data_IF_573724125389
#
_entry.id   IF_573724125389
#
_cell.length_a   1.000
_cell.length_b   1.000
_cell.length_c   1.000
_cell.angle_alpha   90.00
_cell.angle_beta   90.00
_cell.angle_gamma   90.00
#
_symmetry.space_group_name_H-M   'P 1'
#
loop_
_entity.id
_entity.type
_entity.pdbx_description
1 polymer ?
#
# COMPACT_ATOMS: atom_id res chain seq x y z
N UNK A 1 -0.19 -14.67 -5.08
CA UNK A 1 -0.32 -13.64 -5.86
C UNK A 1 1.32 -13.13 -6.41
N UNK A 2 1.31 -12.10 -7.09
CA UNK A 2 2.67 -11.48 -7.33
C UNK A 2 2.71 -10.58 -8.87
N UNK A 3 3.71 -10.02 -8.27
CA UNK A 3 4.04 -8.17 -9.18
C UNK A 3 3.96 -8.28 -10.60
N UNK A 4 2.81 -8.56 -11.02
CA UNK A 4 2.82 -8.33 -11.80
C UNK A 4 3.30 -7.30 -13.21
N UNK A 5 3.17 -5.48 -12.36
CA UNK A 5 3.50 -4.39 -13.18
C UNK A 5 4.40 -3.54 -12.61
N UNK A 6 5.04 -2.43 -12.59
CA UNK A 6 6.15 -1.64 -11.93
C UNK A 6 5.85 -0.18 -11.97
N UNK A 7 5.53 0.69 -11.82
CA UNK A 7 5.54 1.91 -12.32
C UNK A 7 6.32 2.73 -11.32
N UNK A 8 7.69 3.59 -12.51
CA UNK A 8 8.68 3.95 -11.60
C UNK A 8 9.19 5.72 -11.81
N UNK A 9 8.44 6.53 -10.71
CA UNK A 9 8.39 7.91 -11.48
C UNK A 9 9.93 8.74 -10.48
N UNK A 10 10.74 9.23 -11.11
CA UNK A 10 11.69 10.15 -10.51
C UNK A 10 12.96 9.24 -9.46
N UNK A 11 13.04 7.93 -9.72
CA UNK A 11 14.00 7.32 -9.12
C UNK A 11 15.63 6.78 -9.47
N UNK A 12 16.27 7.41 -9.13
CA UNK A 12 17.72 7.15 -9.73
C UNK A 12 17.77 7.92 -10.91
N UNK A 13 17.93 7.04 -11.93
CA UNK A 13 18.53 6.85 -12.97
C UNK A 13 16.84 6.94 -14.32
N UNK A 14 15.85 7.05 -13.52
CA UNK A 14 14.64 6.53 -13.55
C UNK A 14 13.26 7.59 -13.86
N UNK A 15 13.35 8.41 -14.87
CA UNK A 15 12.83 9.48 -14.85
C UNK A 15 11.30 9.25 -14.99
N UNK A 16 10.70 8.08 -15.78
CA UNK A 16 9.37 7.81 -15.71
C UNK A 16 9.41 6.10 -16.59
N UNK A 17 8.88 4.84 -15.64
CA UNK A 17 9.21 3.84 -16.07
C UNK A 17 7.68 2.98 -15.83
N UNK A 18 7.54 2.33 -17.14
CA UNK A 18 5.83 1.20 -16.75
C UNK A 18 6.79 0.04 -17.33
N UNK A 19 6.46 -1.24 -16.33
CA UNK A 19 7.23 -2.49 -16.56
C UNK A 19 6.12 -3.50 -16.83
N UNK A 20 5.81 -4.57 -17.37
CA UNK A 20 5.03 -5.14 -17.06
C UNK A 20 6.27 -6.22 -16.60
N UNK A 21 6.15 -6.71 -15.69
CA UNK A 21 6.19 -8.56 -15.35
C UNK A 21 5.98 -9.20 -15.68
N UNK A 22 6.52 -10.85 -15.80
CA UNK A 22 6.29 -12.07 -16.06
C UNK A 22 6.58 -13.20 -14.75
N UNK A 23 6.28 -14.44 -14.67
CA UNK A 23 6.65 -15.06 -13.38
C UNK A 23 8.30 -15.18 -13.87
N UNK A 24 8.90 -14.88 -15.49
CA UNK A 24 10.38 -14.90 -15.20
C UNK A 24 10.56 -13.58 -16.23
N UNK A 25 11.25 -12.36 -16.08
CA UNK A 25 11.64 -11.13 -16.43
C UNK A 25 13.20 -11.38 -16.13
N UNK A 26 13.18 -11.11 -17.09
CA UNK A 26 15.09 -10.54 -17.74
C UNK A 26 15.19 -8.80 -18.30
N UNK A 27 16.09 -8.09 -17.39
CA UNK A 27 16.38 -6.90 -17.57
C UNK A 27 17.88 -6.90 -18.33
N UNK A 28 17.58 -6.61 -19.78
CA UNK A 28 18.77 -6.98 -21.07
C UNK A 28 18.87 -5.18 -21.15
N UNK A 29 20.15 -4.76 -21.56
CA UNK A 29 20.41 -3.38 -21.68
C UNK A 29 22.23 -3.20 -21.21
N UNK A 30 22.19 -2.11 -22.10
CA UNK A 30 23.99 -1.61 -22.01
C UNK A 30 24.11 -1.29 -20.52
N UNK A 31 25.25 -1.17 -20.58
CA UNK A 31 25.81 -0.95 -18.73
C UNK A 31 25.14 0.76 -18.55
N UNK A 32 24.83 0.98 -17.18
CA UNK A 32 24.04 2.33 -17.32
C UNK A 32 22.71 2.79 -17.30
N UNK A 33 22.28 1.74 -18.29
CA UNK A 33 20.65 1.59 -18.65
C UNK A 33 19.57 1.89 -17.52
N UNK A 34 20.03 2.04 -16.30
CA UNK A 34 18.78 1.59 -15.41
C UNK A 34 18.25 0.43 -14.69
N UNK A 35 18.82 -1.00 -15.21
CA UNK A 35 18.25 -1.74 -14.69
C UNK A 35 18.60 -2.19 -13.45
N UNK A 36 19.56 -1.93 -12.63
CA UNK A 36 19.91 -1.64 -11.27
C UNK A 36 18.93 -1.17 -10.49
N UNK A 37 18.74 0.49 -11.25
CA UNK A 37 17.65 1.57 -10.43
C UNK A 37 16.19 0.53 -10.73
N UNK A 38 15.69 -0.39 -11.30
CA UNK A 38 14.87 -1.26 -11.39
C UNK A 38 14.82 -2.28 -9.99
N UNK A 39 15.22 -2.74 -9.82
CA UNK A 39 15.70 -3.83 -8.99
C UNK A 39 15.89 -2.83 -7.53
N UNK A 40 16.18 -1.75 -7.70
CA UNK A 40 16.48 -1.56 -6.28
C UNK A 40 14.93 -0.72 -6.05
N UNK A 41 14.20 0.21 -6.90
CA UNK A 41 12.70 0.15 -7.01
C UNK A 41 11.91 -0.54 -6.56
N UNK A 42 11.89 -2.16 -6.92
CA UNK A 42 11.05 -2.76 -6.22
C UNK A 42 11.87 -3.38 -4.57
N UNK A 43 12.75 -3.47 -4.24
CA UNK A 43 13.30 -3.66 -3.39
C UNK A 43 13.06 -2.36 -2.47
N UNK A 44 12.64 -1.25 -2.65
CA UNK A 44 12.30 0.04 -1.94
C UNK A 44 10.59 0.06 -2.00
N UNK A 45 10.07 -0.46 -3.38
CA UNK A 45 8.81 -0.87 -2.74
C UNK A 45 8.18 -2.15 -2.30
N UNK A 46 8.93 -3.11 -1.82
CA UNK A 46 8.25 -4.51 -0.70
C UNK A 46 9.35 -4.08 0.47
N UNK A 47 9.64 -3.66 0.74
CA UNK A 47 10.50 -3.54 2.06
C UNK A 47 9.92 -1.96 3.16
N UNK A 48 10.85 -1.76 4.10
CA UNK A 48 10.52 -0.61 4.81
C UNK A 48 11.70 0.28 4.72
N UNK A 49 12.90 -0.24 3.65
CA UNK A 49 13.89 0.86 3.14
C UNK A 49 13.35 2.14 2.80
N UNK A 50 13.72 3.42 3.15
CA UNK A 50 13.44 4.21 2.45
C UNK A 50 14.52 4.59 1.95
N UNK A 51 14.26 5.22 0.51
CA UNK A 51 15.60 5.64 -0.47
C UNK A 51 15.99 6.89 0.08
N UNK A 52 17.25 6.96 -0.36
CA UNK A 52 18.01 7.87 0.25
C UNK A 52 18.21 9.57 -0.57
N UNK A 53 18.09 10.69 -0.36
CA UNK A 53 18.48 11.75 -1.10
C UNK A 53 19.03 12.15 -2.29
N UNK A 54 19.72 10.89 -2.46
CA UNK A 54 20.82 10.90 -3.90
C UNK A 54 19.91 9.81 -5.14
N UNK A 55 18.99 9.26 -3.91
CA UNK A 55 18.33 8.14 -5.27
C UNK A 55 17.09 8.78 -5.92
N UNK A 56 16.60 10.21 -5.71
CA UNK A 56 15.95 11.01 -6.20
C UNK A 56 16.85 11.40 -7.37
N UNK A 57 15.65 10.88 -9.09
CA UNK A 57 16.07 11.44 -10.21
C UNK A 57 16.86 12.71 -10.35
N UNK A 58 18.04 13.11 -11.47
CA UNK A 58 18.94 14.34 -11.28
C UNK A 58 17.84 15.02 -12.35
N UNK A 59 17.29 15.65 -12.97
CA UNK A 59 17.46 16.50 -14.05
C UNK A 59 18.80 16.89 -14.97
N UNK A 60 18.58 17.32 -16.20
CA UNK A 60 20.10 17.51 -17.28
C UNK A 60 20.53 18.86 -16.31
N UNK A 61 19.93 19.78 -15.98
CA UNK A 61 20.58 20.78 -15.03
C UNK A 61 21.13 20.33 -14.21
N UNK A 62 20.86 19.11 -13.07
CA UNK A 62 21.57 18.72 -12.08
C UNK A 62 20.73 18.55 -11.02
N UNK A 63 19.61 19.77 -10.99
CA UNK A 63 18.46 19.72 -10.31
C UNK A 63 17.97 17.76 -9.71
N UNK A 64 18.18 17.69 -8.33
CA UNK A 64 17.51 16.46 -7.75
C UNK A 64 15.72 16.84 -7.80
N UNK A 65 14.96 16.04 -8.33
CA UNK A 65 13.51 15.72 -8.64
C UNK A 65 13.47 15.89 -6.29
N UNK A 66 12.12 16.60 -6.53
CA UNK A 66 11.51 16.88 -5.20
C UNK A 66 11.00 15.50 -4.79
N UNK A 67 10.24 14.84 -5.47
CA UNK A 67 9.38 13.83 -4.82
C UNK A 67 9.69 12.77 -5.98
N UNK A 68 9.58 11.30 -5.62
CA UNK A 68 9.46 9.60 -5.84
C UNK A 68 8.15 9.20 -6.05
N UNK A 69 7.95 8.69 -6.76
CA UNK A 69 6.75 7.26 -6.68
C UNK A 69 6.74 6.26 -7.48
N UNK A 70 6.96 5.31 -6.86
CA UNK A 70 6.93 3.58 -7.31
C UNK A 70 5.14 2.68 -6.92
N UNK A 71 4.96 2.51 -7.54
CA UNK A 71 3.70 1.64 -7.69
C UNK A 71 3.70 0.57 -8.15
N UNK A 72 3.13 -0.51 -7.50
CA UNK A 72 3.01 -1.76 -7.73
C UNK A 72 1.79 -2.19 -7.55
N UNK A 73 1.40 -3.03 -9.20
CA UNK A 73 0.59 -4.09 -9.41
C UNK A 73 0.50 -5.44 -8.70
N UNK A 74 -0.17 -5.92 -8.11
CA UNK A 74 -0.11 -7.28 -7.87
C UNK A 74 -1.40 -7.92 -8.76
N UNK A 75 -1.24 -9.10 -8.84
CA UNK A 75 -2.45 -10.21 -9.59
C UNK A 75 -2.25 -11.62 -9.35
N UNK A 76 -3.38 -12.68 -9.69
CA UNK A 76 -3.14 -13.40 -8.89
C UNK A 76 -3.68 -13.65 -6.97
N UNK A 77 -4.30 -12.78 -6.78
CA UNK A 77 -4.62 -12.34 -5.72
C UNK A 77 -5.39 -13.81 -5.11
N UNK A 78 -5.26 -14.54 -4.31
CA UNK A 78 -6.38 -15.87 -4.04
C UNK A 78 -6.98 -14.87 -3.36
N UNK A 79 -8.83 -16.11 -3.37
CA UNK A 79 -9.97 -15.72 -3.17
C UNK A 79 -10.31 -15.02 -0.94
N UNK A 80 -9.50 -15.97 -0.72
CA UNK A 80 -8.95 -16.08 0.76
C UNK A 80 -8.28 -14.94 1.35
N UNK A 81 -7.20 -14.53 0.12
CA UNK A 81 -6.52 -13.33 0.87
C UNK A 81 -7.11 -12.25 0.11
N UNK A 82 -8.24 -11.93 -0.83
CA UNK A 82 -8.69 -10.86 -0.81
C UNK A 82 -9.88 -10.46 -0.10
N UNK A 83 -10.29 -11.43 0.97
CA UNK A 83 -11.29 -11.49 1.86
C UNK A 83 -10.10 -10.90 3.19
N UNK A 84 -8.77 -10.88 3.47
CA UNK A 84 -8.30 -10.99 4.89
C UNK A 84 -8.27 -8.92 5.07
N UNK A 85 -8.29 -9.02 5.89
CA UNK A 85 -7.65 -7.62 6.69
C UNK A 85 -6.45 -6.89 5.91
N UNK A 86 -6.88 -5.55 5.42
CA UNK A 86 -5.25 -4.83 4.39
C UNK A 86 -5.61 -5.41 3.17
N UNK A 87 -6.48 -6.15 2.63
CA UNK A 87 -6.82 -6.89 1.20
C UNK A 87 -8.23 -6.28 0.73
N UNK A 88 -8.94 -6.82 1.53
CA UNK A 88 -10.63 -6.37 1.52
C UNK A 88 -11.11 -4.92 1.04
N UNK A 89 -11.52 -4.64 -0.32
CA UNK A 89 -11.89 -3.39 -0.52
C UNK A 89 -10.51 -2.97 -1.79
N UNK A 90 -9.45 -3.47 -1.14
CA UNK A 90 -8.43 -3.24 -2.48
C UNK A 90 -7.70 -3.90 -3.41
N UNK A 91 -8.67 -4.96 -3.38
CA UNK A 91 -8.78 -5.78 -4.57
C UNK A 91 -9.42 -5.01 -5.64
N UNK A 92 -9.24 -4.47 -6.68
CA UNK A 92 -9.81 -3.72 -7.63
C UNK A 92 -9.63 -4.42 -9.16
N UNK A 93 -10.58 -5.14 -9.80
CA UNK A 93 -10.51 -5.78 -10.97
C UNK A 93 -9.67 -6.89 -10.88
N UNK A 94 -9.27 -7.37 -9.89
CA UNK A 94 -8.78 -8.75 -9.72
C UNK A 94 -7.02 -8.56 -9.43
N UNK A 95 -6.40 -7.37 -9.18
CA UNK A 95 -5.43 -6.45 -9.09
C UNK A 95 -5.45 -5.97 -7.51
N UNK A 96 -4.25 -5.65 -6.81
CA UNK A 96 -4.02 -5.23 -5.23
C UNK A 96 -3.03 -4.33 -5.82
N UNK A 97 -3.24 -2.66 -5.62
CA UNK A 97 -2.46 -2.00 -6.36
C UNK A 97 -2.60 -1.51 -5.16
N UNK A 98 -0.86 -0.80 -4.68
CA UNK A 98 -0.06 0.40 -3.85
C UNK A 98 0.53 1.19 -4.24
N UNK A 99 1.42 2.36 -3.71
CA UNK A 99 2.36 3.07 -4.33
C UNK A 99 3.08 3.50 -2.54
N UNK A 100 4.23 4.16 -2.88
CA UNK A 100 4.84 4.64 -2.24
C UNK A 100 5.11 5.64 -2.65
N UNK A 101 5.37 6.87 -2.00
CA UNK A 101 5.74 8.79 -2.03
C UNK A 101 6.98 8.79 -1.19
N UNK A 102 7.54 9.74 -1.60
CA UNK A 102 8.87 9.98 -1.15
C UNK A 102 9.46 11.19 -1.02
N UNK A 103 8.97 11.99 -0.46
CA UNK A 103 9.62 13.28 -0.78
C UNK A 103 10.64 13.72 0.17
N UNK A 104 11.29 14.62 -0.42
CA UNK A 104 12.74 14.65 0.34
C UNK A 104 12.34 16.53 0.22
N UNK A 105 12.55 16.46 1.86
CA UNK A 105 12.36 17.52 2.76
C UNK A 105 13.88 18.94 2.50
N UNK A 106 13.46 20.02 3.01
CA UNK A 106 14.80 20.61 2.60
C UNK A 106 15.80 20.02 4.10
N UNK A 107 15.53 19.92 4.89
CA UNK A 107 16.64 19.87 6.14
C UNK A 107 16.82 18.10 4.97
N UNK A 108 17.22 17.64 4.31
CA UNK A 108 17.46 16.37 3.68
C UNK A 108 16.87 14.99 3.92
N UNK A 109 15.81 15.10 4.96
CA UNK A 109 14.95 13.79 5.16
C UNK A 109 14.41 13.74 4.23
N UNK A 110 13.87 12.39 3.98
CA UNK A 110 12.89 11.96 3.16
C UNK A 110 12.17 11.09 4.05
N UNK A 111 10.76 11.47 3.74
CA UNK A 111 9.36 10.97 4.20
C UNK A 111 8.66 10.19 3.31
N UNK A 112 7.97 9.66 3.54
CA UNK A 112 7.56 8.43 3.08
C UNK A 112 5.90 8.10 3.24
N UNK A 113 4.84 8.15 2.02
CA UNK A 113 3.81 8.20 2.27
C UNK A 113 3.18 6.63 1.77
N UNK A 114 2.41 5.93 2.11
CA UNK A 114 1.86 4.87 1.10
C UNK A 114 0.24 5.13 1.54
N UNK A 115 0.01 4.84 -0.06
CA UNK A 115 -1.38 4.75 -0.31
C UNK A 115 -1.94 3.29 -1.13
N UNK A 116 -2.84 2.56 -1.07
CA UNK A 116 -3.42 1.36 -1.58
C UNK A 116 -4.80 2.11 -2.63
N UNK A 117 -4.74 1.77 -3.63
CA UNK A 117 -6.27 1.90 -4.46
C UNK A 117 -7.35 0.98 -3.84
N UNK A 118 -8.29 1.37 -3.19
CA UNK A 118 -9.42 0.93 -3.02
C UNK A 118 -10.79 1.36 -2.95
N UNK A 119 -11.91 0.38 -3.15
CA UNK A 119 -13.10 1.18 -3.34
C UNK A 119 -13.75 2.06 -1.86
N UNK A 120 -14.49 3.05 -2.31
CA UNK A 120 -15.36 3.87 -1.13
C UNK A 120 -15.78 2.78 -0.62
N UNK A 121 -15.96 3.38 0.95
CA UNK A 121 -16.95 2.62 1.50
C UNK A 121 -17.91 3.71 2.28
N UNK A 122 -18.72 3.22 3.16
CA UNK A 122 -20.25 3.58 3.76
C UNK A 122 -20.18 2.89 5.13
N UNK A 123 -20.66 3.37 5.95
CA UNK A 123 -20.78 2.67 7.35
C UNK A 123 -22.24 2.23 7.32
N UNK A 124 -23.08 0.59 7.97
CA UNK A 124 -24.07 0.57 7.97
C UNK A 124 -24.46 1.27 8.96
N UNK A 125 -26.19 1.74 9.24
CA UNK A 125 -26.61 2.00 10.05
C UNK A 125 -26.73 1.40 10.94
N UNK A 126 -26.59 1.77 12.78
CA UNK A 126 -26.50 2.99 13.02
C UNK A 126 -24.79 3.76 13.43
N UNK A 127 -23.82 2.35 12.53
CA UNK A 127 -22.70 2.77 12.86
C UNK A 127 -22.40 4.10 11.86
N UNK A 128 -20.71 4.94 12.16
CA UNK A 128 -20.16 6.14 11.76
C UNK A 128 -18.66 5.83 12.21
N UNK A 129 -18.16 6.70 11.64
CA UNK A 129 -16.23 6.93 11.65
C UNK A 129 -15.63 7.36 13.03
N UNK A 130 -16.94 7.29 13.96
CA UNK A 130 -16.63 8.08 15.36
C UNK A 130 -17.53 6.65 16.32
N UNK A 131 -17.67 5.46 15.61
CA UNK A 131 -18.56 4.59 16.72
C UNK A 131 -17.11 3.91 17.43
N UNK A 132 -16.75 4.10 18.48
CA UNK A 132 -15.85 2.75 19.57
C UNK A 132 -15.74 1.67 19.77
N UNK A 133 -15.36 0.96 19.62
CA UNK A 133 -14.96 -0.58 20.16
C UNK A 133 -15.96 -0.79 21.27
N UNK A 134 -15.95 0.46 22.93
CA UNK A 134 -16.48 -0.11 23.65
C UNK A 134 -18.13 -0.03 23.40
N UNK A 135 -18.40 0.76 22.44
CA UNK A 135 -20.01 0.56 21.39
C UNK A 135 -20.71 -0.69 20.75
N UNK A 136 -19.17 -1.38 19.96
CA UNK A 136 -19.76 -2.64 19.60
C UNK A 136 -19.44 -3.43 20.60
N UNK A 137 -18.67 -3.65 21.89
CA UNK A 137 -18.42 -4.67 22.68
C UNK A 137 -20.10 -4.63 23.17
N UNK A 138 -20.53 -3.42 23.42
CA UNK A 138 -22.14 -3.81 24.17
C UNK A 138 -22.84 -4.21 22.99
N UNK A 139 -22.70 -4.13 21.68
CA UNK A 139 -24.04 -4.67 20.94
C UNK A 139 -23.65 -6.11 20.36
N UNK A 140 -22.88 -6.45 21.48
CA UNK A 140 -22.19 -8.12 21.19
C UNK A 140 -20.87 -8.55 20.14
N UNK A 141 -20.35 -7.42 19.71
CA UNK A 141 -19.57 -7.89 19.19
C UNK A 141 -18.20 -8.28 20.25
N UNK A 142 -17.79 -9.08 20.00
CA UNK A 142 -17.11 -9.79 21.32
C UNK A 142 -14.87 -9.19 21.24
N UNK A 143 -14.67 -9.04 22.12
CA UNK A 143 -13.26 -7.93 21.88
C UNK A 143 -12.22 -8.86 21.28
N UNK A 144 -11.82 -10.17 21.07
CA UNK A 144 -11.45 -11.21 20.09
C UNK A 144 -11.44 -10.68 18.50
N UNK A 145 -12.95 -11.19 18.36
CA UNK A 145 -13.26 -9.89 17.18
C UNK A 145 -13.26 -8.69 16.73
N UNK A 146 -13.22 -7.81 17.27
CA UNK A 146 -12.74 -6.76 17.27
C UNK A 146 -11.53 -6.17 17.35
N UNK A 147 -10.43 -7.02 17.98
CA UNK A 147 -9.29 -7.01 18.06
C UNK A 147 -8.24 -7.77 16.55
N UNK A 148 -9.18 -8.54 16.31
CA UNK A 148 -8.60 -9.01 15.17
C UNK A 148 -8.79 -8.54 13.99
N UNK A 149 -10.31 -7.58 14.10
CA UNK A 149 -10.50 -6.90 12.98
C UNK A 149 -9.40 -5.28 12.51
N UNK A 150 -9.23 -4.41 14.01
CA UNK A 150 -8.63 -3.62 14.30
C UNK A 150 -7.76 -3.52 14.41
N UNK A 151 -6.70 -4.42 14.90
CA UNK A 151 -5.60 -4.69 16.31
C UNK A 151 -5.92 -4.58 17.20
N UNK A 152 -4.81 -5.20 18.16
CA UNK A 152 -5.04 -4.55 19.18
C UNK A 152 -4.76 -3.13 19.96
N UNK A 153 -5.71 -2.07 20.40
CA UNK A 153 -5.67 -1.00 21.22
C UNK A 153 -4.34 -0.59 21.54
N UNK A 154 -3.93 0.52 21.08
CA UNK A 154 -2.57 1.15 22.26
C UNK A 154 -2.77 1.96 23.47
N UNK A 155 -4.16 1.82 23.66
CA UNK A 155 -4.09 2.28 24.88
C UNK A 155 -5.84 1.75 25.56
N UNK A 156 -5.33 1.38 27.16
CA UNK A 156 -5.91 0.72 28.22
C UNK A 156 -8.05 1.19 28.00
N UNK A 157 -8.13 2.53 27.44
CA UNK A 157 -9.33 2.80 27.40
C UNK A 157 -9.55 2.27 25.82
N UNK A 158 -10.59 1.42 26.29
CA UNK A 158 -11.50 1.16 24.68
C UNK A 158 -12.27 1.82 24.01
N UNK A 159 -11.68 3.38 23.79
CA UNK A 159 -12.36 4.37 23.19
C UNK A 159 -11.20 4.00 21.70
N UNK A 160 -11.55 3.33 21.18
CA UNK A 160 -10.83 3.18 19.64
C UNK A 160 -11.72 3.46 18.97
N UNK A 161 -10.96 4.83 18.04
CA UNK A 161 -12.31 5.41 16.52
C UNK A 161 -11.73 4.04 15.92
N UNK A 162 -12.65 3.85 15.05
CA UNK A 162 -12.12 2.65 13.81
C UNK A 162 -11.81 3.52 12.58
N UNK A 163 -10.57 3.30 12.28
CA UNK A 163 -9.88 3.23 11.20
C UNK A 163 -10.02 2.79 10.14
N UNK A 164 -9.78 1.52 9.93
CA UNK A 164 -10.03 0.28 9.15
C UNK A 164 -11.36 0.01 9.24
N UNK A 165 -12.15 0.09 8.00
CA UNK A 165 -13.39 -0.87 7.45
C UNK A 165 -13.29 -2.41 7.91
N UNK A 166 -13.56 -2.86 9.19
CA UNK A 166 -13.38 -4.21 9.66
C UNK A 166 -14.61 -5.21 8.15
N UNK A 167 -14.08 -6.18 8.34
CA UNK A 167 -14.67 -7.45 7.15
C UNK A 167 -16.06 -7.38 7.51
N UNK A 168 -16.48 -7.81 8.93
CA UNK A 168 -17.67 -8.04 9.69
C UNK A 168 -18.54 -7.11 9.61
N UNK A 169 -18.88 -6.44 8.68
CA UNK A 169 -20.54 -6.24 8.38
C UNK A 169 -20.92 -4.75 9.39
N UNK A 170 -20.21 -4.13 9.55
CA UNK A 170 -20.23 -2.19 9.90
C UNK A 170 -20.14 -1.61 8.81
N UNK A 171 -19.28 -1.93 7.57
CA UNK A 171 -19.61 -1.40 6.32
C UNK A 171 -19.67 -2.42 5.52
N UNK A 172 -19.98 -1.38 4.10
CA UNK A 172 -20.26 -1.82 3.03
C UNK A 172 -19.51 -1.02 1.94
N UNK A 173 -18.34 -1.90 1.50
CA UNK A 173 -17.59 -1.27 -0.02
C UNK A 173 -18.50 -1.28 -1.02
N UNK A 174 -18.38 -0.14 -1.40
CA UNK A 174 -19.06 0.55 -2.80
C UNK A 174 -18.14 0.02 -3.89
N UNK A 175 -18.68 -0.67 -4.22
CA UNK A 175 -17.74 -1.71 -5.41
C UNK A 175 -18.58 -1.28 -7.05
N UNK A 176 -19.57 -0.51 -6.62
CA UNK A 176 -20.10 0.12 -8.01
C UNK A 176 -19.24 1.53 -8.72
N UNK A 177 -18.85 1.95 -7.44
CA UNK A 177 -17.93 3.14 -7.35
C UNK A 177 -16.25 3.22 -8.18
N UNK A 178 -16.03 4.18 -8.26
CA UNK A 178 -14.73 4.05 -9.08
C UNK A 178 -13.75 4.05 -7.92
N UNK A 179 -12.58 3.54 -7.56
CA UNK A 179 -11.35 3.08 -6.74
C UNK A 179 -10.82 4.70 -6.67
N UNK A 180 -10.28 4.81 -5.41
CA UNK A 180 -9.38 6.11 -5.19
C UNK A 180 -8.02 5.28 -4.54
N UNK A 181 -6.89 6.07 -4.31
CA UNK A 181 -6.17 6.53 -3.65
C UNK A 181 -6.24 6.59 -2.15
N UNK A 182 -5.86 5.76 -1.34
CA UNK A 182 -6.26 5.95 0.57
C UNK A 182 -4.75 6.04 1.01
N UNK A 183 -5.01 6.55 1.80
CA UNK A 183 -3.63 6.68 2.77
C UNK A 183 -3.93 5.21 3.56
N UNK A 184 -2.31 4.37 3.44
CA UNK A 184 -2.52 3.50 4.47
C UNK A 184 -1.34 3.72 5.77
N UNK A 185 -2.04 3.52 7.06
CA UNK A 185 -1.09 3.88 8.34
C UNK A 185 -0.19 3.48 8.27
N UNK A 186 0.28 1.98 7.67
CA UNK A 186 1.14 1.02 8.08
C UNK A 186 1.01 -0.36 7.50
N UNK A 187 2.07 -1.10 7.30
CA UNK A 187 1.38 -2.77 6.96
C UNK A 187 1.59 -3.06 5.90
N UNK A 188 1.17 -2.38 4.66
CA UNK A 188 0.76 -3.15 3.67
C UNK A 188 2.07 -3.49 2.69
N UNK A 189 3.28 -3.25 2.92
CA UNK A 189 4.26 -3.50 2.34
C UNK A 189 4.63 -5.13 3.25
N UNK A 190 4.49 -4.99 4.50
CA UNK A 190 4.74 -6.53 5.47
C UNK A 190 3.95 -7.37 4.51
N UNK A 191 2.75 -7.23 4.54
CA UNK A 191 1.46 -8.15 4.04
C UNK A 191 1.83 -8.55 2.84
N UNK A 192 2.42 -7.75 1.58
CA UNK A 192 2.60 -8.36 0.28
C UNK A 192 3.50 -9.00 0.30
N UNK A 193 4.48 -8.83 1.06
CA UNK A 193 5.85 -9.44 1.05
C UNK A 193 6.14 -10.80 1.80
N UNK A 194 5.25 -10.37 2.88
CA UNK A 194 4.70 -11.94 3.19
C UNK A 194 3.82 -13.42 2.75
N UNK A 195 3.27 -12.79 1.40
CA UNK A 195 2.58 -13.61 0.55
C UNK A 195 3.13 -13.18 -0.86
N UNK A 196 4.41 -12.72 -1.22
CA UNK A 196 4.80 -13.41 -2.30
C UNK A 196 5.56 -14.84 -2.45
N UNK A 197 6.14 -15.19 -3.63
CA UNK A 197 6.73 -16.48 -3.39
C UNK A 197 8.11 -16.00 -3.31
N UNK A 198 8.73 -16.85 -2.22
CA UNK A 198 10.41 -16.62 -1.86
C UNK A 198 11.22 -17.08 -3.12
N UNK A 199 11.91 -15.93 -3.07
CA UNK A 199 12.90 -16.33 -4.36
C UNK A 199 14.02 -17.58 -3.76
#
# INVERSE_FOLDING_TARGET
MRLSRIEIHNFRRIRSADIKLSPASFLIGRNNSGKSSVIKAIEALLTLVTPKPEDFHRSPNGEAEREMMITGHFSGIPQEVSSMRGFKGRVVNGEFIYRKKFRRQEDGKVTTEIEALQYPYRFREPYNSKTKFAELCNEGFTEVQLTEWFGKPTMPSKNWELYMPPEAGIIEWCVDQEPSWFADPGGIPQNVNSRLPRL
#
